data_IF_439818792764
#
_entry.id   IF_439818792764
#
_cell.length_a   1.000
_cell.length_b   1.000
_cell.length_c   1.000
_cell.angle_alpha   90.00
_cell.angle_beta   90.00
_cell.angle_gamma   90.00
#
_symmetry.space_group_name_H-M   'P 1'
#
loop_
_entity.id
_entity.type
_entity.pdbx_description
1 polymer ?
#
# COMPACT_ATOMS: atom_id res chain seq x y z
N UNK A 1 -46.46 -22.02 23.29
CA UNK A 1 -46.25 -21.96 21.64
C UNK A 1 -45.27 -20.63 21.58
N UNK A 2 -43.78 -21.69 21.46
CA UNK A 2 -42.35 -20.82 21.33
C UNK A 2 -42.02 -20.31 19.78
N UNK A 3 -42.37 -19.29 19.31
CA UNK A 3 -41.89 -18.74 17.64
C UNK A 3 -40.35 -18.34 18.29
N UNK A 4 -39.34 -18.99 18.25
CA UNK A 4 -37.62 -18.50 17.97
C UNK A 4 -37.91 -17.60 16.47
N UNK A 5 -37.74 -16.66 16.74
CA UNK A 5 -37.33 -15.94 16.01
C UNK A 5 -36.13 -16.20 15.24
N UNK A 6 -35.82 -17.01 14.36
CA UNK A 6 -34.96 -17.41 13.34
C UNK A 6 -34.32 -16.44 12.71
N UNK A 7 -33.01 -16.27 12.88
CA UNK A 7 -32.08 -14.68 12.43
C UNK A 7 -32.24 -14.97 10.68
N UNK A 8 -32.36 -13.75 10.00
CA UNK A 8 -32.47 -13.28 8.76
C UNK A 8 -31.17 -14.18 8.01
N UNK A 9 -31.78 -14.65 6.96
CA UNK A 9 -30.89 -15.63 6.03
C UNK A 9 -29.46 -15.03 5.61
N UNK A 10 -28.40 -15.25 6.27
CA UNK A 10 -27.36 -14.79 6.16
C UNK A 10 -26.66 -15.74 4.53
N UNK A 11 -27.13 -15.83 3.86
CA UNK A 11 -26.15 -15.90 2.44
C UNK A 11 -25.01 -15.39 2.26
N UNK A 12 -24.47 -15.31 2.97
CA UNK A 12 -22.71 -15.03 3.08
C UNK A 12 -21.78 -16.37 2.61
N UNK A 13 -22.04 -16.22 1.02
CA UNK A 13 -21.13 -17.45 0.49
C UNK A 13 -20.03 -17.79 1.57
N UNK A 14 -20.01 -18.92 1.40
CA UNK A 14 -18.91 -19.86 2.19
C UNK A 14 -17.41 -19.52 1.82
N UNK A 15 -17.08 -19.09 0.44
CA UNK A 15 -16.39 -18.19 0.11
C UNK A 15 -15.37 -16.87 0.41
N UNK A 16 -16.39 -16.04 0.90
CA UNK A 16 -16.57 -15.01 1.48
C UNK A 16 -15.61 -15.04 2.56
N UNK A 17 -16.24 -15.32 3.45
CA UNK A 17 -15.71 -16.11 4.87
C UNK A 17 -14.27 -16.70 4.72
N UNK A 18 -13.97 -17.58 4.18
CA UNK A 18 -12.33 -18.26 3.29
C UNK A 18 -11.79 -17.22 3.21
N UNK A 19 -12.33 -16.16 2.22
CA UNK A 19 -11.20 -15.07 1.63
C UNK A 19 -10.96 -14.07 3.14
N UNK A 20 -11.74 -14.04 3.50
CA UNK A 20 -11.70 -12.99 5.18
C UNK A 20 -10.63 -13.92 5.88
N UNK A 21 -10.37 -14.94 6.33
CA UNK A 21 -9.64 -15.83 6.83
C UNK A 21 -8.11 -15.59 6.03
N UNK A 22 -8.26 -16.02 5.05
CA UNK A 22 -7.19 -15.91 4.22
C UNK A 22 -6.21 -14.38 4.33
N UNK A 23 -7.12 -13.11 4.20
CA UNK A 23 -6.79 -11.76 4.09
C UNK A 23 -6.15 -11.68 5.77
N UNK A 24 -7.11 -12.20 6.53
CA UNK A 24 -6.38 -11.69 7.98
C UNK A 24 -5.19 -12.72 8.07
N UNK A 25 -5.34 -13.76 7.93
CA UNK A 25 -4.04 -14.82 8.51
C UNK A 25 -2.75 -14.32 7.63
N UNK A 26 -3.08 -13.92 6.36
CA UNK A 26 -1.42 -13.32 5.16
C UNK A 26 -1.12 -12.54 6.16
N UNK A 27 -1.91 -11.51 6.65
CA UNK A 27 -1.86 -9.63 7.55
C UNK A 27 -0.83 -10.32 8.84
N UNK A 28 -1.30 -11.41 9.63
CA UNK A 28 -0.64 -11.98 10.81
C UNK A 28 0.63 -12.66 10.05
N UNK A 29 0.31 -13.20 8.89
CA UNK A 29 1.93 -14.14 8.71
C UNK A 29 2.66 -13.49 7.81
N UNK A 30 2.42 -12.24 7.51
CA UNK A 30 3.38 -11.11 7.13
C UNK A 30 3.97 -10.61 8.53
N UNK A 31 3.47 -10.20 9.53
CA UNK A 31 4.03 -9.84 10.69
C UNK A 31 4.80 -11.39 11.89
N UNK A 32 4.54 -12.16 11.12
CA UNK A 32 5.12 -13.37 11.94
C UNK A 32 6.24 -13.61 10.97
N UNK A 33 6.71 -13.37 9.65
CA UNK A 33 7.61 -13.80 9.02
C UNK A 33 9.23 -13.03 9.26
N UNK A 34 9.95 -12.71 9.70
CA UNK A 34 11.44 -11.96 10.32
C UNK A 34 11.83 -11.34 8.52
N UNK A 35 10.70 -11.49 7.65
CA UNK A 35 11.05 -10.33 6.41
C UNK A 35 10.29 -9.62 6.38
N UNK A 36 9.37 -9.56 6.52
CA UNK A 36 7.79 -9.03 6.34
C UNK A 36 7.42 -8.04 7.38
N UNK A 37 7.97 -7.49 8.09
CA UNK A 37 8.25 -6.41 8.89
C UNK A 37 9.75 -5.85 9.24
N UNK A 38 9.81 -4.26 8.73
CA UNK A 38 11.06 -3.78 9.39
C UNK A 38 11.72 -4.01 10.74
N UNK A 39 10.84 -4.14 11.52
CA UNK A 39 11.08 -3.89 12.77
C UNK A 39 11.96 -5.68 13.33
N UNK A 40 11.56 -6.30 12.39
CA UNK A 40 11.73 -8.19 13.35
C UNK A 40 13.31 -7.84 12.00
N UNK A 41 13.25 -7.59 11.12
CA UNK A 41 14.94 -7.73 10.33
C UNK A 41 15.98 -6.48 11.87
N UNK A 42 15.90 -5.71 11.90
CA UNK A 42 16.21 -4.69 12.69
C UNK A 42 16.36 -5.82 14.25
N UNK A 43 15.74 -6.17 14.74
CA UNK A 43 15.51 -7.02 15.88
C UNK A 43 16.73 -8.39 15.47
N UNK A 44 16.37 -9.22 14.69
CA UNK A 44 16.92 -10.16 14.14
C UNK A 44 18.83 -9.35 14.09
N UNK A 45 18.70 -9.04 12.90
CA UNK A 45 19.73 -8.27 12.66
C UNK A 45 21.03 -7.71 14.43
N UNK A 46 20.29 -7.65 15.26
CA UNK A 46 20.72 -7.36 16.82
C UNK A 46 20.95 -8.47 17.43
N UNK A 47 19.79 -9.07 17.19
CA UNK A 47 19.94 -10.33 18.10
C UNK A 47 21.18 -11.49 17.71
N UNK A 48 21.36 -12.06 15.99
CA UNK A 48 22.26 -12.15 15.30
C UNK A 48 23.69 -11.73 15.39
N UNK A 49 23.31 -10.71 15.80
CA UNK A 49 24.98 -9.51 16.10
C UNK A 49 25.30 -9.68 17.76
N UNK A 50 24.38 -9.71 18.46
CA UNK A 50 24.75 -10.26 20.19
C UNK A 50 24.27 -11.64 20.70
N UNK A 51 24.16 -12.75 19.48
CA UNK A 51 24.17 -13.87 20.35
C UNK A 51 25.39 -15.23 18.86
N UNK A 52 26.07 -14.07 18.15
CA UNK A 52 26.65 -15.06 17.27
C UNK A 52 25.66 -16.23 16.62
N UNK A 53 24.51 -16.28 16.41
CA UNK A 53 23.97 -17.30 15.97
C UNK A 53 23.81 -18.00 14.33
N UNK A 54 24.54 -19.01 14.62
CA UNK A 54 24.93 -19.69 13.31
C UNK A 54 23.92 -19.98 12.97
N UNK A 55 23.67 -20.32 11.93
CA UNK A 55 22.52 -20.18 10.87
C UNK A 55 22.82 -21.85 10.61
N UNK A 56 22.22 -23.15 10.78
CA UNK A 56 21.77 -24.52 10.58
C UNK A 56 22.44 -24.61 8.86
N UNK A 57 23.06 -25.76 8.68
CA UNK A 57 23.56 -25.67 7.58
C UNK A 57 22.43 -26.29 6.26
N UNK A 58 20.97 -26.48 6.90
CA UNK A 58 19.99 -26.64 6.11
C UNK A 58 19.43 -25.44 5.45
N UNK A 59 19.39 -24.59 7.11
CA UNK A 59 18.78 -22.89 6.12
C UNK A 59 19.40 -22.35 5.18
N UNK A 60 20.95 -22.82 5.11
CA UNK A 60 22.21 -22.24 4.04
C UNK A 60 21.23 -22.56 2.70
N UNK A 61 21.21 -23.72 2.92
CA UNK A 61 21.14 -24.73 1.77
C UNK A 61 19.59 -24.19 0.51
N UNK A 62 18.51 -24.15 2.01
CA UNK A 62 17.46 -23.04 1.26
C UNK A 62 17.41 -21.93 0.84
N UNK A 63 18.35 -21.21 1.78
CA UNK A 63 18.40 -19.66 1.21
C UNK A 63 19.19 -19.63 0.05
N UNK A 64 19.88 -20.15 0.20
CA UNK A 64 21.28 -20.38 -1.36
C UNK A 64 19.91 -20.54 -2.69
N UNK A 65 19.19 -21.78 -2.84
CA UNK A 65 18.52 -21.98 -3.45
C UNK A 65 17.15 -21.11 -3.85
N UNK A 66 17.04 -20.35 -2.74
CA UNK A 66 15.77 -19.47 -3.08
C UNK A 66 16.43 -18.24 -3.64
N UNK A 67 18.13 -17.90 -3.61
CA UNK A 67 18.27 -17.00 -3.99
C UNK A 67 18.87 -17.05 -5.27
N UNK A 68 18.98 -18.58 -5.67
CA UNK A 68 19.02 -18.64 -7.17
C UNK A 68 17.84 -18.55 -8.00
N UNK A 69 16.96 -19.25 -7.36
CA UNK A 69 15.51 -18.98 -7.83
C UNK A 69 14.73 -17.68 -8.12
N UNK A 70 14.96 -16.86 -7.35
CA UNK A 70 14.55 -14.96 -7.10
C UNK A 70 15.40 -14.40 -8.33
N UNK A 71 16.32 -14.95 -8.22
CA UNK A 71 17.40 -14.45 -9.31
C UNK A 71 17.86 -14.43 -10.84
N UNK A 72 16.89 -15.84 -10.93
CA UNK A 72 16.17 -16.37 -12.17
C UNK A 72 15.18 -15.57 -12.73
N UNK A 73 14.29 -15.52 -11.81
CA UNK A 73 13.02 -14.65 -12.16
C UNK A 73 13.04 -13.09 -11.89
N UNK A 74 14.00 -13.01 -11.70
CA UNK A 74 13.99 -11.16 -11.62
C UNK A 74 14.88 -10.71 -12.99
N UNK A 75 15.72 -12.02 -13.58
CA UNK A 75 16.28 -11.59 -14.74
C UNK A 75 15.36 -11.62 -16.13
N UNK A 76 14.44 -12.74 -15.54
CA UNK A 76 13.14 -12.52 -16.71
C UNK A 76 12.11 -11.67 -16.66
N UNK A 77 11.87 -10.75 -15.50
CA UNK A 77 11.26 -9.42 -15.66
C UNK A 77 11.77 -8.20 -16.46
N UNK A 78 12.81 -8.50 -17.09
CA UNK A 78 13.47 -7.66 -18.20
C UNK A 78 13.85 -6.01 -17.28
N UNK A 79 14.31 -5.11 -17.81
CA UNK A 79 14.58 -3.80 -18.09
C UNK A 79 13.04 -3.11 -17.21
N UNK A 80 13.25 -2.02 -16.07
CA UNK A 80 11.73 -1.38 -15.73
C UNK A 80 10.94 -1.17 -16.85
N UNK A 81 9.82 -0.91 -16.89
CA UNK A 81 8.92 0.10 -17.38
C UNK A 81 9.15 1.79 -17.32
N UNK A 82 9.22 2.40 -18.78
CA UNK A 82 9.01 3.84 -17.73
C UNK A 82 8.03 4.16 -17.10
N UNK A 83 6.68 3.60 -17.18
CA UNK A 83 5.42 3.66 -16.26
C UNK A 83 6.07 3.29 -14.58
N UNK A 84 6.16 1.77 -14.51
CA UNK A 84 6.79 1.44 -13.32
C UNK A 84 7.93 2.76 -12.33
N UNK A 85 8.88 2.82 -13.42
CA UNK A 85 9.59 4.12 -13.06
C UNK A 85 8.78 5.16 -11.89
N UNK A 86 8.00 5.51 -13.30
CA UNK A 86 6.81 6.60 -13.00
C UNK A 86 6.43 7.06 -11.70
N UNK A 87 6.04 5.80 -11.54
CA UNK A 87 4.70 5.06 -10.36
C UNK A 87 5.93 5.08 -9.37
N UNK A 88 6.51 4.43 -9.42
CA UNK A 88 7.81 4.25 -8.51
C UNK A 88 8.31 5.55 -7.66
N UNK A 89 8.60 6.76 -8.81
CA UNK A 89 9.19 8.27 -7.99
C UNK A 89 8.10 9.00 -7.60
N UNK A 90 6.62 8.78 -7.94
CA UNK A 90 5.22 9.20 -7.56
C UNK A 90 5.43 8.60 -5.95
N UNK A 91 5.87 7.16 -5.87
CA UNK A 91 5.29 6.87 -4.61
C UNK A 91 6.62 7.45 -3.83
N UNK A 92 7.59 7.30 -4.25
CA UNK A 92 9.02 7.62 -3.48
C UNK A 92 8.44 9.19 -3.06
N UNK A 93 7.94 10.22 -4.01
CA UNK A 93 7.62 11.51 -3.95
C UNK A 93 6.57 11.51 -2.91
N UNK A 94 5.39 11.08 -2.67
CA UNK A 94 4.30 10.84 -1.89
C UNK A 94 5.00 10.48 -0.04
N UNK A 95 6.06 9.53 -0.35
CA UNK A 95 6.54 9.28 0.93
C UNK A 95 7.54 10.51 1.76
N UNK A 96 8.28 10.81 0.63
CA UNK A 96 8.64 12.28 0.89
C UNK A 96 7.40 12.99 1.69
N UNK A 97 7.01 13.27 1.20
CA UNK A 97 5.94 14.47 0.91
C UNK A 97 5.00 14.00 2.45
N UNK A 98 5.19 12.99 2.76
CA UNK A 98 4.12 12.76 4.25
C UNK A 98 5.63 13.09 5.48
N UNK A 99 6.70 12.38 4.83
CA UNK A 99 7.62 12.72 6.26
C UNK A 99 8.45 13.70 6.26
N UNK A 100 8.33 14.51 5.41
CA UNK A 100 9.07 15.56 5.37
C UNK A 100 7.64 17.02 5.65
N UNK A 101 6.55 16.78 6.04
CA UNK A 101 5.56 17.27 5.92
C UNK A 101 5.85 17.88 8.10
N UNK A 102 6.02 17.24 8.78
CA UNK A 102 5.87 18.06 9.97
C UNK A 102 7.58 17.36 10.61
N UNK A 103 8.61 16.99 9.86
CA UNK A 103 9.51 16.44 10.39
C UNK A 103 10.05 17.27 11.39
N UNK A 104 9.49 18.64 11.53
CA UNK A 104 9.77 19.57 12.55
C UNK A 104 9.22 20.68 13.14
N UNK A 105 8.68 20.92 14.09
CA UNK A 105 7.81 21.95 14.49
C UNK A 105 7.94 22.92 13.89
N UNK A 106 9.55 23.78 13.67
CA UNK A 106 9.84 24.91 12.78
C UNK A 106 10.27 24.85 11.37
N UNK A 107 10.59 22.96 10.09
CA UNK A 107 10.85 23.19 9.00
C UNK A 107 10.10 21.95 8.63
N UNK A 108 9.13 22.42 7.79
CA UNK A 108 8.24 21.91 7.22
C UNK A 108 7.89 22.90 5.78
N UNK A 109 7.46 21.83 4.29
CA UNK A 109 7.14 22.91 3.27
C UNK A 109 5.50 23.51 4.04
N UNK A 110 4.65 22.65 4.75
CA UNK A 110 3.35 23.26 5.19
C UNK A 110 3.65 24.49 5.28
N UNK A 111 4.57 25.27 6.22
CA UNK A 111 4.57 27.03 6.17
C UNK A 111 4.44 27.55 4.61
N UNK A 112 4.63 27.04 3.75
CA UNK A 112 4.39 28.00 2.41
C UNK A 112 2.88 28.05 2.42
N UNK A 113 2.13 27.24 2.91
CA UNK A 113 0.31 26.81 2.88
C UNK A 113 -0.15 27.76 4.25
N UNK A 114 -1.34 27.98 4.55
CA UNK A 114 -1.52 28.19 5.81
C UNK A 114 -1.72 27.00 6.73
N UNK A 115 -1.26 26.61 8.40
CA UNK A 115 -1.55 25.32 8.68
C UNK A 115 -2.73 24.61 8.41
N UNK A 116 -4.19 25.02 8.33
CA UNK A 116 -5.73 24.70 8.17
C UNK A 116 -6.00 23.96 7.03
N UNK A 117 -5.18 24.02 6.04
CA UNK A 117 -5.10 23.65 4.42
C UNK A 117 -3.95 22.37 4.30
N UNK A 118 -3.09 21.91 5.22
CA UNK A 118 -2.61 21.16 4.85
C UNK A 118 -2.66 19.93 5.23
N UNK A 119 -3.02 18.99 5.35
CA UNK A 119 -3.51 17.33 5.76
C UNK A 119 -2.99 16.54 4.69
N UNK A 120 -3.07 15.16 5.58
CA UNK A 120 -2.57 14.21 4.51
C UNK A 120 -3.31 13.84 3.65
N UNK A 121 -4.48 14.04 3.46
CA UNK A 121 -5.39 14.54 2.20
C UNK A 121 -4.95 14.60 1.37
N UNK A 122 -3.97 16.61 1.22
CA UNK A 122 -3.90 17.12 0.18
C UNK A 122 -2.81 16.46 -0.84
N UNK A 123 -1.84 15.85 0.20
CA UNK A 123 -0.54 14.66 -0.46
C UNK A 123 -1.58 13.57 -1.16
N UNK A 124 -2.22 13.11 -0.21
CA UNK A 124 -3.22 11.69 -1.12
C UNK A 124 -3.82 12.24 -2.56
N UNK A 125 -4.75 13.21 -3.02
CA UNK A 125 -5.27 13.84 -3.51
C UNK A 125 -4.41 14.19 -4.67
N UNK A 126 -3.23 14.65 -4.50
CA UNK A 126 -2.04 15.34 -5.29
C UNK A 126 -1.47 14.17 -5.69
N UNK A 127 -1.09 13.06 -5.30
CA UNK A 127 -0.42 11.83 -5.50
C UNK A 127 -1.51 11.11 -6.38
N UNK A 128 -2.48 11.11 -6.44
CA UNK A 128 -3.54 10.50 -6.64
C UNK A 128 -3.56 11.08 -8.24
N UNK A 129 -3.93 12.41 -8.50
CA UNK A 129 -4.32 13.50 -9.91
C UNK A 129 -3.79 12.77 -10.84
N UNK A 130 -2.22 13.12 -10.05
CA UNK A 130 -0.61 12.92 -11.28
C UNK A 130 -0.42 11.85 -11.94
N UNK A 131 -1.35 10.52 -11.61
CA UNK A 131 -0.65 9.48 -12.60
C UNK A 131 -1.65 9.78 -13.76
N UNK A 132 -2.93 10.43 -13.79
CA UNK A 132 -3.79 10.68 -14.70
C UNK A 132 -3.39 11.45 -15.48
N UNK A 133 -2.31 12.38 -15.19
CA UNK A 133 -1.80 13.57 -16.11
C UNK A 133 -0.56 12.88 -17.06
N UNK A 134 0.32 12.35 -16.23
CA UNK A 134 1.28 11.68 -16.95
C UNK A 134 1.23 10.94 -17.48
N UNK A 135 2.23 11.08 -18.81
CA UNK A 135 1.95 10.47 -20.22
C UNK A 135 2.87 8.54 -19.40
N UNK A 136 2.38 8.02 -20.10
CA UNK A 136 2.66 6.18 -20.02
C UNK A 136 4.21 6.04 -20.72
N UNK A 137 4.40 7.03 -21.84
CA UNK A 137 5.55 6.92 -22.90
C UNK A 137 6.88 7.95 -22.41
N UNK A 138 7.93 7.94 -22.52
CA UNK A 138 8.88 8.35 -22.13
C UNK A 138 8.92 9.83 -22.40
N UNK A 139 8.72 11.24 -22.44
CA UNK A 139 8.55 12.37 -23.01
C UNK A 139 9.53 13.09 -23.24
N UNK A 140 11.24 12.05 -23.31
CA UNK A 140 12.81 12.77 -23.55
C UNK A 140 12.67 11.70 -24.95
N UNK A 141 12.44 10.78 -24.86
CA UNK A 141 12.73 9.94 -26.45
C UNK A 141 11.44 10.51 -27.56
N UNK A 142 12.44 11.13 -28.78
CA UNK A 142 11.74 12.21 -29.78
C UNK A 142 11.09 10.95 -30.54
N UNK A 143 11.76 9.77 -30.71
CA UNK A 143 11.56 8.98 -31.86
C UNK A 143 9.76 8.17 -31.75
N UNK A 144 9.02 8.59 -30.79
CA UNK A 144 7.68 7.60 -30.49
C UNK A 144 6.80 8.42 -30.93
N UNK A 145 5.84 7.90 -32.09
CA UNK A 145 4.64 8.53 -32.28
C UNK A 145 3.74 8.97 -30.65
N UNK A 146 3.19 10.24 -30.84
CA UNK A 146 3.03 10.61 -29.74
C UNK A 146 1.68 10.68 -29.29
N UNK A 147 1.29 9.50 -28.63
CA UNK A 147 -0.32 9.24 -28.55
C UNK A 147 -0.21 9.33 -27.11
N UNK A 148 -1.00 10.45 -26.41
CA UNK A 148 -1.23 11.00 -25.45
C UNK A 148 -1.95 9.83 -24.63
N UNK A 149 -1.50 8.25 -23.86
CA UNK A 149 -2.26 7.28 -23.08
C UNK A 149 -1.93 7.60 -21.39
N UNK A 150 -2.74 8.18 -20.60
CA UNK A 150 -2.27 8.26 -19.36
C UNK A 150 -2.10 6.71 -18.88
N UNK A 151 -1.24 6.76 -17.65
CA UNK A 151 -0.53 5.91 -17.33
C UNK A 151 -2.03 5.15 -15.96
N UNK A 152 -3.07 5.93 -16.04
CA UNK A 152 -4.18 5.50 -14.82
C UNK A 152 -5.35 5.79 -15.58
N UNK A 153 -6.06 5.24 -16.66
CA UNK A 153 -7.28 5.88 -17.39
C UNK A 153 -8.55 5.68 -16.20
N UNK A 154 -9.09 7.01 -16.46
CA UNK A 154 -10.18 7.56 -15.23
C UNK A 154 -11.20 6.07 -15.10
N UNK A 155 -11.58 5.26 -16.11
CA UNK A 155 -12.68 4.21 -15.92
C UNK A 155 -12.03 3.26 -15.01
N UNK A 156 -10.67 2.79 -15.34
CA UNK A 156 -9.66 1.54 -14.49
C UNK A 156 -10.04 1.75 -13.38
N UNK A 157 -9.57 3.43 -12.85
CA UNK A 157 -9.18 4.19 -11.27
C UNK A 157 -10.56 3.61 -10.76
N UNK A 158 -11.43 4.16 -11.03
CA UNK A 158 -13.06 4.62 -10.79
C UNK A 158 -13.26 3.26 -10.29
N UNK A 159 -12.96 1.75 -11.26
CA UNK A 159 -14.03 0.48 -10.73
C UNK A 159 -12.65 -0.27 -9.50
N UNK A 160 -11.90 0.50 -9.69
CA UNK A 160 -11.06 -0.47 -8.27
C UNK A 160 -11.21 0.73 -7.26
N UNK A 161 -12.03 1.60 -7.22
CA UNK A 161 -12.34 2.07 -5.67
C UNK A 161 -13.30 1.85 -5.04
N UNK A 162 -13.17 1.38 -3.95
CA UNK A 162 -13.89 0.78 -3.28
C UNK A 162 -14.91 2.01 -2.67
N UNK A 163 -16.23 2.30 -2.89
CA UNK A 163 -16.92 2.89 -3.13
C UNK A 163 -17.66 3.12 -1.66
N UNK A 164 -18.31 1.63 -1.29
CA UNK A 164 -18.21 1.48 -0.37
C UNK A 164 -18.23 1.25 1.16
N UNK A 165 -16.67 1.14 0.91
CA UNK A 165 -15.47 1.40 1.85
C UNK A 165 -15.91 3.20 2.29
N UNK A 166 -15.40 4.27 1.26
CA UNK A 166 -15.95 5.55 1.71
C UNK A 166 -16.85 5.88 2.36
N UNK A 167 -18.44 5.45 1.67
CA UNK A 167 -19.28 5.82 2.06
C UNK A 167 -19.93 5.62 3.63
N UNK A 168 -19.20 4.02 3.67
CA UNK A 168 -19.63 3.59 5.35
C UNK A 168 -18.89 4.62 6.26
N UNK A 169 -17.35 4.74 5.79
CA UNK A 169 -16.90 5.55 6.72
C UNK A 169 -17.31 7.07 7.26
N UNK A 170 -18.04 7.61 5.76
CA UNK A 170 -18.64 8.89 5.64
C UNK A 170 -19.90 8.88 7.06
N UNK A 171 -20.83 7.76 6.45
CA UNK A 171 -21.63 7.89 7.32
C UNK A 171 -21.51 7.18 8.56
N UNK A 172 -20.25 6.95 9.08
CA UNK A 172 -20.08 6.49 10.64
C UNK A 172 -19.61 7.60 10.92
N UNK A 173 -18.82 8.69 10.64
CA UNK A 173 -18.55 9.62 11.08
C UNK A 173 -19.76 10.69 11.14
N UNK A 174 -20.44 11.03 10.05
CA UNK A 174 -21.60 11.68 10.34
C UNK A 174 -22.60 11.11 11.31
N UNK A 175 -22.78 9.90 11.85
CA UNK A 175 -23.82 9.19 12.50
C UNK A 175 -22.65 9.12 14.18
N UNK A 176 -21.81 9.26 14.31
CA UNK A 176 -20.81 9.41 15.21
C UNK A 176 -20.92 11.01 15.60
N UNK A 177 -20.98 12.32 14.94
CA UNK A 177 -21.01 13.78 15.21
C UNK A 177 -22.31 13.92 15.20
N UNK A 178 -23.65 12.89 14.94
CA UNK A 178 -25.05 13.48 15.27
C UNK A 178 -25.48 13.27 16.82
N UNK A 179 -24.45 12.50 17.29
CA UNK A 179 -24.67 12.31 19.06
C UNK A 179 -23.37 12.43 19.30
N UNK A 180 -22.72 13.28 19.40
CA UNK A 180 -21.90 14.17 19.85
C UNK A 180 -22.49 15.30 20.25
N UNK A 181 -23.47 15.14 21.22
CA UNK A 181 -23.95 16.04 22.69
C UNK A 181 -22.69 17.39 23.01
N UNK A 182 -22.96 18.25 22.58
CA UNK A 182 -21.98 19.32 23.23
C UNK A 182 -21.98 19.40 25.02
#
# INVERSE_FOLDING_TARGET
MGNSQTAPNTGYDHHQRFLLAVAYSSSIGGLSSLVGTSPNIYLKGFVDGLFQFRPSDEAREVQDNLKAMLTKQYRDLGRPKWSELTVTVIFALMVVLWTTREFSDTIGWSMIFQRKYVSDSTVAIFCGILPLILPDSNPFNRQHDWRYQPIMKWDNLVQHVSWGSIILLGAGLAIATAFEVR
#
